data_IF_442195038281
#
_entry.id   IF_442195038281
#
_cell.length_a   1.000
_cell.length_b   1.000
_cell.length_c   1.000
_cell.angle_alpha   90.00
_cell.angle_beta   90.00
_cell.angle_gamma   90.00
#
_symmetry.space_group_name_H-M   'P 1'
#
loop_
_entity.id
_entity.type
_entity.pdbx_description
1 polymer ?
#
# COMPACT_ATOMS: atom_id res chain seq x y z
N UNK A 1 -0.55 -4.23 32.04
CA UNK A 1 0.77 -4.15 31.71
C UNK A 1 0.22 -4.12 30.13
N UNK A 2 0.53 -2.70 29.54
CA UNK A 2 0.33 -2.37 28.14
C UNK A 2 0.81 -3.81 27.06
N UNK A 3 0.54 -4.67 26.78
CA UNK A 3 1.14 -5.31 25.77
C UNK A 3 1.94 -4.16 24.47
N UNK A 4 3.09 -4.85 24.05
CA UNK A 4 3.49 -4.53 22.72
C UNK A 4 2.55 -4.95 21.96
N UNK A 5 1.89 -6.03 21.71
CA UNK A 5 1.48 -6.95 21.14
C UNK A 5 0.30 -6.69 20.43
N UNK A 6 -0.38 -7.29 19.46
CA UNK A 6 -1.52 -7.54 19.36
C UNK A 6 -2.26 -8.71 19.87
N UNK A 7 -3.14 -9.18 20.29
CA UNK A 7 -3.54 -9.99 20.98
C UNK A 7 -4.48 -11.47 20.21
N UNK A 8 -4.37 -10.74 18.54
CA UNK A 8 -5.26 -12.09 17.96
C UNK A 8 -4.06 -12.15 17.00
N UNK A 9 -3.41 -11.57 16.32
CA UNK A 9 -2.03 -11.86 15.30
C UNK A 9 -0.54 -12.03 15.61
N UNK A 10 -0.32 -11.59 17.36
CA UNK A 10 1.05 -11.74 17.93
C UNK A 10 2.26 -10.64 17.21
N UNK A 11 1.49 -9.82 15.88
CA UNK A 11 2.24 -8.33 15.55
C UNK A 11 2.79 -7.27 16.34
N UNK A 12 3.27 -6.41 16.53
CA UNK A 12 3.45 -5.08 17.25
C UNK A 12 2.38 -3.77 16.96
N UNK A 13 1.69 -3.76 17.94
CA UNK A 13 0.25 -2.40 18.21
C UNK A 13 0.74 -1.34 17.75
N UNK A 14 -0.57 -0.32 17.12
CA UNK A 14 -0.64 1.28 16.82
C UNK A 14 0.44 1.85 17.76
N UNK A 15 0.45 1.64 19.05
CA UNK A 15 1.54 2.26 19.70
C UNK A 15 2.89 1.93 19.76
N UNK A 16 3.21 0.85 19.28
CA UNK A 16 5.15 0.73 19.07
C UNK A 16 5.09 1.46 17.28
N UNK A 17 4.23 1.28 16.44
CA UNK A 17 4.20 1.73 14.68
C UNK A 17 4.63 2.96 15.44
N UNK A 18 3.71 4.37 16.21
CA UNK A 18 3.99 5.23 16.96
C UNK A 18 5.24 6.03 17.24
N UNK A 19 5.70 5.05 18.06
CA UNK A 19 6.82 4.93 19.02
C UNK A 19 8.27 4.67 18.05
N UNK A 20 8.03 4.12 17.03
CA UNK A 20 9.69 3.32 16.41
C UNK A 20 9.74 4.48 15.25
N UNK A 21 8.24 5.33 14.81
CA UNK A 21 8.20 6.37 13.71
C UNK A 21 8.57 7.33 14.31
N UNK A 22 8.42 8.06 15.70
CA UNK A 22 9.25 9.31 15.99
C UNK A 22 10.76 8.81 16.65
N UNK A 23 11.02 7.90 16.57
CA UNK A 23 12.72 6.92 16.77
C UNK A 23 13.43 7.52 15.43
N UNK A 24 12.71 6.65 14.40
CA UNK A 24 13.32 6.91 13.09
C UNK A 24 13.43 8.24 12.72
N UNK A 25 12.42 8.69 12.45
CA UNK A 25 12.21 10.53 12.41
C UNK A 25 13.06 11.55 13.39
N UNK A 26 13.16 11.35 14.56
CA UNK A 26 14.21 11.67 15.34
C UNK A 26 15.55 11.69 14.91
N UNK A 27 16.30 10.64 14.35
CA UNK A 27 17.16 10.10 14.30
C UNK A 27 17.71 10.70 12.39
N UNK A 28 16.45 10.93 11.94
CA UNK A 28 16.68 11.78 10.47
C UNK A 28 17.22 10.61 9.38
N UNK A 29 16.82 9.57 9.82
CA UNK A 29 16.49 8.49 9.20
C UNK A 29 15.57 8.07 7.61
N UNK A 30 16.02 8.07 7.20
CA UNK A 30 14.64 7.43 5.62
C UNK A 30 14.23 6.70 6.33
N UNK A 31 12.82 6.66 6.05
CA UNK A 31 12.08 5.30 6.44
C UNK A 31 10.46 5.29 5.74
N UNK A 32 10.37 4.46 4.68
CA UNK A 32 9.14 4.43 4.16
C UNK A 32 8.13 3.69 5.69
N UNK A 33 6.80 4.03 4.79
CA UNK A 33 5.82 3.21 5.87
C UNK A 33 4.47 2.69 5.01
N UNK A 34 4.32 1.88 4.50
CA UNK A 34 3.05 1.17 3.81
C UNK A 34 1.86 1.10 4.84
N UNK A 35 0.93 1.60 4.66
CA UNK A 35 -0.69 1.19 5.39
C UNK A 35 -1.39 0.21 4.40
N UNK A 36 -1.80 -0.63 4.78
CA UNK A 36 -2.45 -1.72 3.82
C UNK A 36 -3.71 -1.94 5.17
N UNK A 37 -4.83 -2.22 3.62
CA UNK A 37 -6.07 -2.53 4.27
C UNK A 37 -6.27 -4.01 3.69
N UNK A 38 -7.20 -4.82 4.36
CA UNK A 38 -7.87 -5.68 3.49
C UNK A 38 -9.43 -5.67 2.93
N UNK A 39 -9.70 -5.60 1.73
CA UNK A 39 -10.66 -4.86 1.06
C UNK A 39 -11.85 -5.74 1.24
N UNK A 40 -12.69 -5.59 1.51
CA UNK A 40 -14.09 -5.85 1.95
C UNK A 40 -14.04 -6.55 3.42
N UNK A 41 -13.22 -6.79 3.85
CA UNK A 41 -13.04 -7.11 5.37
C UNK A 41 -14.39 -7.45 5.99
N UNK A 42 -14.99 -5.91 6.06
CA UNK A 42 -16.60 -6.26 6.71
C UNK A 42 -17.47 -7.38 6.34
N UNK A 43 -17.62 -7.42 4.60
CA UNK A 43 -18.11 -7.89 3.85
C UNK A 43 -17.76 -9.73 4.28
N UNK A 44 -16.45 -9.95 4.34
CA UNK A 44 -16.08 -11.42 4.71
C UNK A 44 -16.77 -11.96 5.96
N UNK A 45 -16.47 -10.73 7.04
CA UNK A 45 -17.55 -11.30 8.23
C UNK A 45 -18.65 -11.35 8.47
N UNK A 46 -19.11 -10.47 7.86
CA UNK A 46 -20.97 -10.41 7.42
C UNK A 46 -21.35 -11.79 6.60
N UNK A 47 -20.57 -12.32 5.90
CA UNK A 47 -20.77 -13.76 5.17
C UNK A 47 -20.64 -14.97 6.00
N UNK A 48 -19.27 -14.85 6.36
CA UNK A 48 -18.81 -15.89 6.55
C UNK A 48 -18.30 -16.50 8.53
N UNK A 49 -18.69 -15.14 9.26
CA UNK A 49 -18.42 -15.06 10.58
C UNK A 49 -17.34 -14.59 10.95
N UNK A 50 -17.31 -14.17 12.36
CA UNK A 50 -16.26 -13.07 12.70
C UNK A 50 -14.53 -14.37 12.87
N UNK A 51 -15.09 -15.55 13.21
CA UNK A 51 -14.23 -16.85 13.21
C UNK A 51 -12.91 -16.41 11.57
N UNK A 52 -13.58 -16.60 11.15
CA UNK A 52 -13.24 -16.66 9.89
C UNK A 52 -12.87 -15.35 9.37
N UNK A 53 -12.97 -14.40 9.77
CA UNK A 53 -12.36 -13.18 9.83
C UNK A 53 -10.81 -13.04 10.57
N UNK A 54 -10.85 -13.93 11.80
CA UNK A 54 -9.69 -13.52 12.51
C UNK A 54 -8.84 -14.85 11.88
N UNK A 55 -9.31 -15.77 11.11
CA UNK A 55 -8.03 -16.56 10.52
C UNK A 55 -7.88 -15.79 8.84
N UNK A 56 -8.60 -15.03 8.40
CA UNK A 56 -8.07 -14.29 7.50
C UNK A 56 -6.97 -13.10 8.24
N UNK A 57 -7.41 -12.64 9.37
CA UNK A 57 -6.28 -11.62 9.97
C UNK A 57 -4.62 -11.85 10.07
N UNK A 58 -5.11 -13.54 10.47
CA UNK A 58 -3.59 -14.53 11.12
C UNK A 58 -3.04 -14.60 10.04
N UNK A 59 -3.71 -14.70 8.86
CA UNK A 59 -3.05 -15.24 7.71
C UNK A 59 -2.28 -14.24 7.03
N UNK A 60 -2.92 -12.80 6.53
CA UNK A 60 -3.04 -11.76 6.35
C UNK A 60 -1.36 -11.55 6.95
N UNK A 61 -1.28 -11.32 8.51
CA UNK A 61 -0.17 -11.30 9.28
C UNK A 61 1.41 -12.08 9.03
N UNK A 62 0.93 -13.49 8.84
CA UNK A 62 1.63 -14.43 8.92
C UNK A 62 2.50 -13.93 7.15
N UNK A 63 1.82 -13.95 5.93
CA UNK A 63 2.09 -13.39 4.76
C UNK A 63 3.21 -12.35 5.05
N UNK A 64 2.90 -10.69 5.83
CA UNK A 64 3.22 -10.00 5.84
C UNK A 64 4.77 -10.46 6.40
N UNK A 65 5.06 -11.15 7.55
CA UNK A 65 6.04 -11.37 8.76
C UNK A 65 6.87 -12.28 7.91
N UNK A 66 6.65 -13.09 6.78
CA UNK A 66 7.15 -13.64 6.06
C UNK A 66 7.81 -12.88 4.87
N UNK A 67 7.33 -12.24 4.07
CA UNK A 67 7.71 -11.18 3.28
C UNK A 67 8.71 -9.74 3.77
N UNK A 68 9.02 -9.55 5.20
CA UNK A 68 9.47 -8.10 5.47
C UNK A 68 9.86 -8.32 7.03
N UNK A 69 9.90 -9.09 7.45
CA UNK A 69 10.31 -9.74 8.59
C UNK A 69 9.57 -9.33 9.97
N UNK A 70 8.60 -9.88 10.87
CA UNK A 70 8.01 -9.81 11.71
C UNK A 70 7.88 -8.20 12.55
N UNK A 71 9.26 -8.11 13.14
CA UNK A 71 9.51 -6.99 14.01
C UNK A 71 9.31 -5.81 12.84
N UNK A 72 8.87 -5.89 11.97
CA UNK A 72 8.54 -4.54 10.86
C UNK A 72 7.36 -4.64 10.48
N UNK A 73 6.17 -5.43 10.82
CA UNK A 73 4.89 -5.59 10.40
C UNK A 73 4.29 -5.26 11.99
N UNK A 74 3.14 -4.49 11.89
CA UNK A 74 2.13 -3.98 12.67
C UNK A 74 0.80 -4.00 12.42
N UNK A 75 -0.01 -4.15 13.74
CA UNK A 75 -1.75 -4.28 13.61
C UNK A 75 -2.12 -2.82 13.84
N UNK A 76 -2.65 -2.35 13.54
CA UNK A 76 -3.06 -0.54 13.48
C UNK A 76 -4.34 -0.31 14.06
N UNK A 77 -5.66 -0.99 13.56
CA UNK A 77 -6.76 -1.53 14.07
C UNK A 77 -7.64 -2.33 13.27
N UNK A 78 -9.04 -3.26 13.57
CA UNK A 78 -9.06 -3.97 12.77
C UNK A 78 -8.39 -4.85 11.81
N UNK A 79 -8.74 -4.21 10.31
CA UNK A 79 -8.45 -5.10 9.22
C UNK A 79 -7.22 -4.44 8.86
N UNK A 80 -6.70 -3.24 9.33
CA UNK A 80 -5.42 -2.39 9.03
C UNK A 80 -4.38 -2.46 9.49
N UNK A 81 -3.33 -2.88 8.48
CA UNK A 81 -1.91 -3.46 9.20
C UNK A 81 -0.84 -2.24 8.44
N UNK A 82 0.25 -1.74 8.94
CA UNK A 82 1.54 -1.20 8.43
C UNK A 82 2.88 -1.56 8.97
N UNK A 83 3.60 -1.41 7.42
CA UNK A 83 5.27 -1.85 7.04
C UNK A 83 5.79 -0.51 7.43
N UNK A 84 6.88 -0.75 8.48
CA UNK A 84 8.18 0.11 8.50
C UNK A 84 8.95 -0.75 7.64
N UNK A 85 9.61 0.33 6.45
CA UNK A 85 10.70 -0.16 5.45
C UNK A 85 11.80 0.46 5.62
N UNK A 86 12.83 0.64 6.68
CA UNK A 86 14.14 1.25 6.48
C UNK A 86 15.14 0.75 5.92
N UNK A 87 16.46 1.84 5.44
CA UNK A 87 16.94 1.65 4.20
C UNK A 87 16.54 1.50 2.68
N UNK A 88 15.97 1.65 2.72
CA UNK A 88 15.35 1.53 1.08
C UNK A 88 14.34 2.48 0.66
N UNK A 89 14.61 2.71 -0.95
CA UNK A 89 13.92 3.90 -1.74
C UNK A 89 12.14 3.81 -1.90
N UNK A 90 11.65 5.06 -1.64
CA UNK A 90 10.18 4.91 -1.80
C UNK A 90 9.79 3.70 -3.12
N UNK A 91 10.80 3.59 -4.01
CA UNK A 91 10.15 2.72 -4.88
C UNK A 91 10.43 1.48 -4.91
N UNK A 92 11.62 1.46 -3.81
CA UNK A 92 11.78 -0.28 -3.33
C UNK A 92 10.32 -0.53 -2.19
N UNK A 93 10.18 0.75 -1.88
CA UNK A 93 9.40 -0.25 -0.77
C UNK A 93 7.94 -0.26 -1.72
N UNK A 94 7.39 0.83 -2.76
CA UNK A 94 6.53 0.69 -3.87
C UNK A 94 6.89 -0.77 -4.49
N UNK A 95 7.49 -1.33 -5.07
CA UNK A 95 7.43 -2.51 -5.34
C UNK A 95 7.46 -3.60 -4.79
N UNK A 96 7.69 -3.59 -3.60
CA UNK A 96 8.17 -4.54 -2.69
C UNK A 96 6.75 -4.79 -2.15
N UNK A 97 5.56 -3.77 -1.99
CA UNK A 97 4.07 -3.64 -1.42
C UNK A 97 3.78 -4.34 -2.57
N UNK A 98 3.82 -4.35 -3.74
CA UNK A 98 3.14 -4.72 -5.38
C UNK A 98 3.41 -6.59 -5.24
N UNK A 99 4.45 -6.19 -4.78
CA UNK A 99 4.74 -8.00 -4.89
C UNK A 99 4.14 -8.49 -3.41
N UNK A 100 3.91 -8.21 -2.29
CA UNK A 100 3.15 -8.73 -1.11
C UNK A 100 2.14 -8.73 -1.36
N UNK A 101 1.31 -7.93 -2.25
CA UNK A 101 -0.41 -7.33 -2.41
C UNK A 101 -0.21 -8.57 -3.59
N UNK A 102 0.42 -9.18 -4.48
CA UNK A 102 0.42 -9.82 -5.61
C UNK A 102 0.18 -11.42 -4.69
N UNK A 103 1.07 -11.55 -3.76
CA UNK A 103 1.14 -12.81 -3.00
C UNK A 103 0.34 -13.17 -2.34
N UNK A 104 -0.59 -12.40 -1.52
CA UNK A 104 -1.82 -12.30 -0.66
C UNK A 104 -2.98 -12.44 -1.07
N UNK A 105 -3.06 -12.12 -2.83
CA UNK A 105 -4.27 -12.16 -3.60
C UNK A 105 -4.48 -13.66 -4.24
N UNK A 106 -3.03 -14.01 -4.88
CA UNK A 106 -2.92 -15.41 -5.17
C UNK A 106 -2.87 -16.00 -3.75
N UNK A 107 -3.06 -15.88 -3.21
CA UNK A 107 -3.04 -16.87 -1.00
C UNK A 107 -4.12 -17.61 -1.50
N UNK A 108 -5.34 -17.95 -2.06
CA UNK A 108 -6.49 -18.34 -2.02
C UNK A 108 -6.53 -19.07 -1.14
N UNK A 109 -5.83 -20.43 -1.10
CA UNK A 109 -5.60 -21.66 -0.94
C UNK A 109 -5.18 -21.67 0.62
N UNK A 110 -4.11 -20.40 1.12
CA UNK A 110 -3.97 -19.86 2.76
C UNK A 110 -5.11 -19.76 3.31
N UNK A 111 -5.97 -19.07 2.62
CA UNK A 111 -7.58 -18.55 3.14
C UNK A 111 -8.41 -20.18 3.70
N UNK A 112 -7.88 -21.14 3.16
CA UNK A 112 -9.13 -22.28 3.62
C UNK A 112 -10.59 -21.74 3.07
N UNK A 113 -10.78 -20.58 3.27
CA UNK A 113 -12.20 -20.28 2.16
C UNK A 113 -12.70 -21.28 1.23
N UNK A 114 -13.89 -21.62 1.07
CA UNK A 114 -14.34 -22.01 0.00
C UNK A 114 -14.52 -21.92 -1.24
N UNK A 115 -14.43 -22.47 -2.12
CA UNK A 115 -14.29 -21.97 -3.64
C UNK A 115 -15.82 -20.60 -4.07
N UNK A 116 -16.57 -20.48 -3.09
CA UNK A 116 -17.80 -19.32 -3.70
C UNK A 116 -16.90 -18.02 -2.63
N UNK A 117 -16.41 -18.39 -1.98
CA UNK A 117 -15.55 -16.92 -1.44
C UNK A 117 -15.05 -15.96 -2.20
N UNK A 118 -15.42 -14.58 -1.76
CA UNK A 118 -15.08 -13.53 -2.42
C UNK A 118 -13.45 -13.54 -1.73
N UNK A 119 -12.76 -12.97 -3.45
CA UNK A 119 -11.45 -13.25 -3.51
C UNK A 119 -10.99 -11.92 -1.93
N UNK A 120 -9.64 -12.63 -1.18
CA UNK A 120 -9.30 -11.55 -0.62
C UNK A 120 -8.34 -10.59 -1.44
N UNK A 121 -8.47 -9.35 -1.14
CA UNK A 121 -7.23 -8.82 -1.76
C UNK A 121 -6.91 -7.17 -0.04
N UNK A 122 -5.77 -6.76 -0.75
CA UNK A 122 -5.44 -6.04 -0.02
C UNK A 122 -5.33 -4.63 -0.75
N UNK A 123 -5.26 -3.26 -0.16
CA UNK A 123 -4.85 -2.05 -0.84
C UNK A 123 -3.81 -1.52 -0.36
N UNK A 124 -3.14 -0.83 -0.50
CA UNK A 124 -1.80 -0.17 0.31
C UNK A 124 -1.67 1.36 -0.20
N UNK A 125 -1.19 1.84 0.60
CA UNK A 125 -0.56 3.65 0.64
C UNK A 125 0.76 3.68 0.93
N UNK A 126 1.72 3.41 -0.07
CA UNK A 126 3.30 4.09 0.85
C UNK A 126 3.42 5.84 0.62
N UNK A 127 4.11 5.60 1.77
CA UNK A 127 5.01 7.48 1.62
C UNK A 127 6.02 7.23 2.19
N UNK A 128 7.19 8.27 2.08
CA UNK A 128 8.39 7.95 2.48
C UNK A 128 8.82 9.06 3.38
N UNK A 129 9.23 9.08 4.50
CA UNK A 129 10.20 10.22 5.15
C UNK A 129 11.77 10.21 4.76
N UNK A 130 12.23 11.74 4.56
CA UNK A 130 11.42 13.06 4.46
C UNK A 130 10.98 13.44 3.29
N UNK A 131 10.70 12.40 2.22
CA UNK A 131 10.40 13.23 1.17
C UNK A 131 8.73 13.31 1.30
N UNK A 132 7.74 12.67 1.90
CA UNK A 132 6.21 13.13 1.17
C UNK A 132 5.59 13.65 2.79
N UNK A 133 6.87 13.72 3.94
CA UNK A 133 6.36 14.23 5.23
C UNK A 133 7.51 14.90 5.91
N UNK A 134 7.05 15.63 6.96
CA UNK A 134 8.33 16.61 8.14
C UNK A 134 8.42 15.85 9.77
N UNK A 135 7.02 14.96 9.59
CA UNK A 135 7.06 14.51 10.76
C UNK A 135 6.53 12.98 10.75
N UNK A 136 6.40 12.30 12.21
CA UNK A 136 5.50 10.65 12.02
C UNK A 136 3.82 11.24 11.41
N UNK A 137 3.59 12.01 12.10
CA UNK A 137 1.60 12.46 11.97
C UNK A 137 1.66 12.68 10.57
N UNK A 138 2.89 13.95 9.75
CA UNK A 138 1.97 13.59 8.61
C UNK A 138 2.57 12.86 7.50
N UNK A 139 3.66 11.95 8.02
CA UNK A 139 3.74 10.45 7.16
C UNK A 139 3.49 9.55 7.18
N UNK A 140 1.94 9.31 8.62
CA UNK A 140 0.51 8.63 8.96
C UNK A 140 -0.16 8.81 7.78
N UNK A 141 -0.01 10.18 7.78
CA UNK A 141 -1.25 11.00 6.78
C UNK A 141 -1.13 11.16 5.59
N UNK A 142 0.23 11.27 4.43
CA UNK A 142 0.49 11.15 3.90
C UNK A 142 0.35 9.14 3.22
N UNK A 143 0.67 8.02 3.64
CA UNK A 143 0.39 6.95 3.52
C UNK A 143 -1.14 6.60 3.66
N UNK A 144 -2.11 7.32 4.62
CA UNK A 144 -3.98 6.94 4.55
C UNK A 144 -4.32 7.94 3.55
N UNK A 145 -3.35 9.14 2.99
CA UNK A 145 -4.01 9.62 1.77
C UNK A 145 -3.59 8.86 0.33
N UNK A 146 -2.42 8.39 0.32
CA UNK A 146 -2.18 7.25 -0.65
C UNK A 146 -3.43 5.93 -1.24
N UNK A 147 -3.48 5.47 0.75
CA UNK A 147 -4.45 4.12 0.85
C UNK A 147 -5.95 4.49 0.23
N UNK A 148 -6.02 5.52 0.93
CA UNK A 148 -7.62 6.43 0.26
C UNK A 148 -7.60 6.39 -1.50
N UNK A 149 -6.57 6.85 -1.65
CA UNK A 149 -6.72 7.21 -2.96
C UNK A 149 -6.74 5.81 -4.07
N UNK A 150 -6.09 4.92 -3.75
CA UNK A 150 -6.02 3.76 -4.09
C UNK A 150 -6.97 2.63 -4.03
N UNK A 151 -7.81 2.86 -2.97
CA UNK A 151 -9.40 2.40 -2.20
C UNK A 151 -10.28 3.10 -3.74
N UNK A 152 -10.30 4.39 -3.34
CA UNK A 152 -11.08 5.12 -4.65
C UNK A 152 -11.12 4.98 -6.28
N UNK A 153 -9.59 4.06 -6.22
CA UNK A 153 -9.53 3.86 -8.34
C UNK A 153 -9.41 2.80 -8.14
N UNK A 154 -9.88 1.54 -7.19
CA UNK A 154 -10.31 0.53 -7.82
C UNK A 154 -10.22 -0.87 -6.58
N UNK A 155 -9.35 -0.28 -5.47
CA UNK A 155 -8.80 -1.21 -4.22
C UNK A 155 -7.56 -2.58 -5.16
N UNK A 156 -7.60 -3.69 -4.45
CA UNK A 156 -6.32 -4.31 -4.81
C UNK A 156 -5.23 -3.84 -5.92
N UNK A 157 -4.41 -2.52 -5.12
CA UNK A 157 -3.29 -1.51 -5.69
C UNK A 157 -2.65 -0.80 -4.71
N UNK A 158 -1.25 -0.67 -5.04
CA UNK A 158 -0.95 -0.06 -4.29
C UNK A 158 -0.65 1.33 -4.79
N UNK A 159 -0.72 2.56 -4.07
CA UNK A 159 -0.72 4.35 -4.38
C UNK A 159 0.84 4.29 -3.49
N UNK A 160 1.30 5.71 -4.08
CA UNK A 160 1.84 6.64 -3.43
C UNK A 160 1.05 8.10 -3.24
N UNK A 161 1.33 8.81 -2.42
CA UNK A 161 1.17 10.16 -2.61
C UNK A 161 0.68 10.70 -3.68
N UNK A 162 -0.49 12.14 -3.77
CA UNK A 162 0.23 12.29 -5.07
C UNK A 162 1.22 13.55 -4.72
N UNK A 163 2.03 13.48 -5.46
CA UNK A 163 3.12 14.40 -5.71
C UNK A 163 2.85 15.70 -5.94
N UNK A 164 3.31 16.85 -5.11
CA UNK A 164 2.88 18.26 -5.83
C UNK A 164 4.08 18.85 -6.65
N UNK A 165 4.97 17.97 -6.80
CA UNK A 165 6.05 17.31 -7.21
C UNK A 165 6.62 16.87 -8.58
N UNK A 166 6.46 16.17 -9.77
CA UNK A 166 6.50 15.03 -10.40
C UNK A 166 7.94 15.34 -10.42
N UNK A 167 8.62 14.19 -9.88
CA UNK A 167 10.20 14.28 -9.89
C UNK A 167 10.43 12.49 -11.14
N UNK A 168 10.59 13.51 -11.85
CA UNK A 168 11.07 12.07 -13.52
C UNK A 168 12.82 11.75 -13.34
N UNK A 169 12.78 10.63 -11.99
CA UNK A 169 14.16 10.15 -11.93
C UNK A 169 14.63 9.02 -12.79
N UNK A 170 13.51 8.47 -13.51
CA UNK A 170 14.30 6.86 -14.82
C UNK A 170 13.89 6.97 -16.08
N UNK A 171 13.53 8.49 -16.72
CA UNK A 171 13.49 7.78 -17.83
C UNK A 171 13.39 9.20 -18.69
N UNK A 172 14.68 9.18 -19.67
CA UNK A 172 14.77 10.69 -20.62
C UNK A 172 13.59 10.81 -21.50
N UNK A 173 12.92 11.56 -20.83
CA UNK A 173 11.78 12.03 -21.86
C UNK A 173 12.18 13.33 -21.93
N UNK A 174 11.47 13.63 -23.82
CA UNK A 174 11.71 15.43 -24.17
C UNK A 174 11.42 16.21 -23.08
N UNK A 175 11.79 17.45 -23.17
CA UNK A 175 11.10 18.70 -22.28
C UNK A 175 9.52 19.19 -22.61
N UNK A 176 9.76 18.40 -23.80
CA UNK A 176 8.42 18.72 -24.91
C UNK A 176 7.06 18.08 -24.95
N UNK A 177 7.55 16.82 -24.11
CA UNK A 177 6.55 15.64 -23.98
C UNK A 177 6.39 16.15 -22.44
N UNK A 178 7.11 16.91 -21.63
CA UNK A 178 6.66 16.72 -20.14
C UNK A 178 5.57 17.99 -20.10
N UNK A 179 5.83 18.77 -21.04
CA UNK A 179 5.33 19.94 -20.82
C UNK A 179 3.50 19.88 -21.57
N UNK A 180 3.85 19.16 -22.72
CA UNK A 180 1.84 18.40 -23.63
C UNK A 180 1.46 17.95 -22.19
N UNK A 181 2.28 16.99 -21.70
CA UNK A 181 1.31 15.82 -20.42
C UNK A 181 0.96 16.81 -19.82
N UNK A 182 1.85 18.20 -19.05
CA UNK A 182 1.35 19.19 -18.13
C UNK A 182 -0.20 19.92 -18.83
N UNK A 183 0.65 20.14 -20.06
CA UNK A 183 -1.08 21.20 -20.25
C UNK A 183 -2.28 19.97 -20.75
N UNK A 184 -2.02 18.98 -20.69
CA UNK A 184 -3.09 17.71 -20.70
C UNK A 184 -3.62 17.59 -19.39
N UNK A 185 -3.19 17.97 -18.60
CA UNK A 185 -3.30 17.99 -17.16
C UNK A 185 -4.21 18.89 -16.84
N UNK A 186 -3.89 20.11 -17.07
CA UNK A 186 -4.64 21.28 -16.62
C UNK A 186 -5.61 21.80 -17.49
N UNK A 187 -5.57 20.71 -18.60
CA UNK A 187 -7.40 21.19 -19.44
C UNK A 187 -8.23 19.99 -19.26
N UNK A 188 -7.89 18.98 -18.82
CA UNK A 188 -8.94 17.72 -18.32
C UNK A 188 -8.77 18.02 -16.48
N UNK A 189 -8.32 19.08 -16.00
CA UNK A 189 -8.50 18.79 -14.87
C UNK A 189 -8.33 17.42 -13.74
N UNK A 190 -7.27 16.57 -14.38
CA UNK A 190 -6.78 15.04 -13.77
C UNK A 190 -5.11 15.55 -13.71
N UNK A 191 -4.86 15.06 -12.34
CA UNK A 191 -3.50 14.71 -12.15
C UNK A 191 -2.40 14.06 -13.22
N UNK A 192 -1.36 14.64 -14.01
CA UNK A 192 -0.44 13.59 -14.84
C UNK A 192 0.28 12.36 -14.15
N UNK A 193 -0.20 12.23 -13.05
CA UNK A 193 0.36 10.55 -12.57
C UNK A 193 -1.49 9.76 -12.97
N UNK A 194 -2.28 10.56 -13.59
CA UNK A 194 -3.38 9.45 -13.80
C UNK A 194 -3.21 9.28 -14.97
N UNK A 195 -3.12 10.32 -15.84
CA UNK A 195 -2.90 10.20 -17.11
C UNK A 195 -1.73 9.28 -17.88
N UNK A 196 -0.66 9.57 -17.16
CA UNK A 196 0.71 8.71 -17.53
C UNK A 196 0.18 6.93 -17.00
N UNK A 197 -1.04 6.57 -16.33
CA UNK A 197 -1.60 5.25 -15.98
C UNK A 197 -2.40 5.31 -16.99
N UNK A 198 -3.27 6.08 -17.35
CA UNK A 198 -4.20 5.93 -18.00
C UNK A 198 -3.74 5.67 -19.81
N UNK A 199 -2.40 5.97 -20.47
CA UNK A 199 -1.72 5.87 -20.99
C UNK A 199 -1.24 4.31 -21.20
N UNK A 200 -0.57 4.17 -20.02
CA UNK A 200 0.11 2.45 -20.04
C UNK A 200 -0.80 1.39 -20.07
N UNK A 201 -2.52 1.53 -19.19
CA UNK A 201 -3.31 1.16 -19.41
C UNK A 201 -4.05 0.66 -20.95
N UNK A 202 -3.66 1.83 -21.41
CA UNK A 202 -4.25 1.72 -22.94
C UNK A 202 -3.32 0.99 -23.98
N UNK A 203 -1.81 1.36 -23.50
CA UNK A 203 -0.92 0.48 -24.38
C UNK A 203 -0.75 -1.02 -24.22
N UNK A 204 -1.45 -1.41 -22.79
CA UNK A 204 -1.24 -3.15 -22.68
C UNK A 204 -2.44 -2.98 -23.59
N UNK A 205 -3.26 -2.72 -23.39
CA UNK A 205 -4.91 -3.55 -23.60
C UNK A 205 -4.51 -2.87 -25.53
N UNK A 206 -4.19 -2.36 -26.09
CA UNK A 206 -3.99 -2.13 -27.19
C UNK A 206 -3.08 -3.51 -27.82
N UNK A 207 -2.08 -4.14 -27.08
CA UNK A 207 -1.36 -5.71 -27.71
C UNK A 207 -1.40 -6.64 -26.85
N UNK A 208 -2.36 -6.53 -26.08
CA UNK A 208 -2.78 -7.71 -25.36
C UNK A 208 -4.09 -7.83 -26.33
N UNK A 209 -4.72 -7.50 -27.42
CA UNK A 209 -5.19 -8.05 -28.39
C UNK A 209 -4.36 -8.38 -29.50
N UNK A 210 -3.31 -8.36 -29.41
CA UNK A 210 -2.84 -8.84 -31.05
C UNK A 210 -1.94 -10.60 -30.66
N UNK A 211 -2.21 -10.74 -29.27
CA UNK A 211 -2.05 -12.11 -28.92
C UNK A 211 -3.27 -13.30 -29.25
N UNK A 212 -4.50 -12.76 -29.87
CA UNK A 212 -5.65 -13.07 -29.84
C UNK A 212 -5.43 -13.84 -31.36
#
# INVERSE_FOLDING_TARGET
>A
MNSALDGLTGLLNRKELELRLQQTIKSHEPVALALIDIDHFMEINNQLGDDVGDDVLKTIAAILSEETAQDNVFRVSGDEFAIMLSGISLEQAFLRMESIRAIIHRSADRFGLSPNVPEVSVTAGVAQYPRDAKDSKTLMRSASAALLSAKESGRNQVALPPNEEMVMKTCYYPSTLVRQLKALSEKLDRKESSLFREALTDLIRKYDQLER
#
